data_IF_739617533631
#
_entry.id   IF_739617533631
#
_cell.length_a   1.000
_cell.length_b   1.000
_cell.length_c   1.000
_cell.angle_alpha   90.00
_cell.angle_beta   90.00
_cell.angle_gamma   90.00
#
_symmetry.space_group_name_H-M   'P 1'
#
loop_
_entity.id
_entity.type
_entity.pdbx_description
1 polymer ?
#
# COMPACT_ATOMS: atom_id res chain seq x y z
N UNK A 1 24.25 -14.81 -87.79
CA UNK A 1 24.44 -16.51 -87.75
C UNK A 1 24.11 -16.60 -86.11
N UNK A 2 23.65 -17.28 -85.57
CA UNK A 2 23.42 -17.83 -83.63
C UNK A 2 24.62 -18.10 -83.84
N UNK A 3 25.12 -18.56 -82.10
CA UNK A 3 24.55 -18.93 -81.41
C UNK A 3 24.89 -18.98 -79.69
N UNK A 4 24.53 -19.14 -78.72
CA UNK A 4 23.83 -18.67 -77.33
C UNK A 4 25.51 -19.07 -76.51
N UNK A 5 25.52 -18.65 -75.31
CA UNK A 5 25.61 -19.17 -73.66
C UNK A 5 27.19 -19.07 -73.17
N UNK A 6 27.69 -18.78 -71.96
CA UNK A 6 27.01 -18.98 -71.22
C UNK A 6 27.95 -18.11 -69.99
N UNK A 7 27.14 -17.60 -68.76
CA UNK A 7 27.64 -16.86 -68.00
C UNK A 7 28.98 -18.21 -66.65
N UNK A 8 29.95 -17.83 -66.10
CA UNK A 8 30.19 -18.31 -65.10
C UNK A 8 29.90 -17.77 -63.25
N UNK A 9 29.58 -18.92 -62.54
CA UNK A 9 29.30 -19.00 -61.32
C UNK A 9 30.04 -18.34 -60.52
N UNK A 10 29.69 -16.95 -59.76
CA UNK A 10 30.49 -16.59 -58.20
C UNK A 10 30.16 -17.50 -56.88
N UNK A 11 31.13 -18.11 -56.44
CA UNK A 11 31.48 -19.16 -55.66
C UNK A 11 30.72 -18.42 -54.72
N UNK A 12 29.88 -18.98 -53.20
CA UNK A 12 29.24 -18.71 -52.27
C UNK A 12 30.60 -19.06 -50.80
N UNK A 13 30.60 -18.00 -50.44
CA UNK A 13 31.38 -17.95 -48.84
C UNK A 13 29.92 -18.78 -48.01
N UNK A 14 30.38 -19.80 -47.49
CA UNK A 14 29.70 -20.38 -46.08
C UNK A 14 30.69 -19.87 -44.81
N UNK A 15 30.28 -19.44 -43.94
CA UNK A 15 30.33 -19.18 -42.74
C UNK A 15 29.18 -20.24 -42.14
N UNK A 16 30.52 -21.50 -41.42
CA UNK A 16 30.17 -22.76 -40.94
C UNK A 16 30.04 -22.34 -39.53
N UNK A 17 29.07 -21.87 -39.17
CA UNK A 17 28.79 -22.28 -37.60
C UNK A 17 28.41 -23.26 -36.92
N UNK A 18 29.02 -24.27 -36.67
CA UNK A 18 28.61 -25.69 -36.09
C UNK A 18 27.16 -25.40 -35.24
N UNK A 19 25.66 -25.85 -35.47
CA UNK A 19 24.88 -25.62 -34.88
C UNK A 19 24.91 -27.54 -34.40
N UNK A 20 24.66 -27.99 -33.66
CA UNK A 20 23.51 -28.72 -32.88
C UNK A 20 22.56 -27.31 -33.08
N UNK A 21 21.15 -28.22 -33.21
CA UNK A 21 19.47 -27.45 -33.66
C UNK A 21 19.50 -26.72 -35.16
N UNK A 22 18.85 -27.54 -35.84
CA UNK A 22 18.16 -27.09 -37.13
C UNK A 22 16.93 -26.10 -36.71
N UNK A 23 17.36 -24.89 -36.86
CA UNK A 23 16.19 -24.45 -37.56
C UNK A 23 16.29 -23.42 -38.62
N UNK A 24 15.95 -24.12 -40.47
CA UNK A 24 16.02 -22.81 -41.33
C UNK A 24 14.66 -22.15 -41.18
N UNK A 25 15.30 -21.05 -41.40
CA UNK A 25 14.30 -19.67 -41.70
C UNK A 25 13.90 -19.35 -43.33
N UNK A 26 13.35 -19.70 -43.82
CA UNK A 26 13.30 -19.18 -45.14
C UNK A 26 12.27 -17.83 -45.49
N UNK A 27 12.68 -17.09 -45.72
CA UNK A 27 12.61 -15.52 -46.07
C UNK A 27 12.10 -15.17 -47.50
N UNK A 28 10.94 -14.79 -47.79
CA UNK A 28 10.27 -14.13 -49.54
C UNK A 28 11.02 -13.51 -49.69
N UNK A 29 11.70 -13.28 -50.70
CA UNK A 29 12.61 -12.52 -51.54
C UNK A 29 11.34 -11.40 -52.49
N UNK A 30 10.70 -10.87 -51.76
CA UNK A 30 10.44 -9.30 -52.89
C UNK A 30 10.32 -7.99 -52.14
N UNK A 31 10.34 -6.95 -52.79
CA UNK A 31 10.43 -5.61 -53.07
C UNK A 31 9.40 -4.72 -51.55
N UNK A 32 9.90 -3.96 -50.98
CA UNK A 32 9.48 -2.61 -50.87
C UNK A 32 10.20 -2.22 -49.20
N UNK A 33 10.85 -1.11 -48.87
CA UNK A 33 11.84 -0.90 -48.51
C UNK A 33 12.51 0.22 -47.17
N UNK A 34 11.12 -0.38 -46.63
CA UNK A 34 11.08 0.33 -45.09
C UNK A 34 10.13 -0.40 -44.59
N UNK A 35 8.74 -1.09 -44.34
CA UNK A 35 8.78 -2.14 -43.65
C UNK A 35 9.42 -3.41 -43.30
N UNK A 36 10.20 -4.06 -44.21
CA UNK A 36 11.07 -5.11 -44.09
C UNK A 36 12.21 -4.74 -43.30
N UNK A 37 12.38 -3.20 -43.00
CA UNK A 37 13.82 -3.18 -42.31
C UNK A 37 13.49 -3.42 -41.04
N UNK A 38 11.81 -2.68 -40.95
CA UNK A 38 11.12 -2.44 -39.58
C UNK A 38 11.09 -3.58 -38.62
N UNK A 39 9.71 -4.40 -39.45
CA UNK A 39 9.98 -6.00 -39.35
C UNK A 39 11.35 -6.67 -39.05
N UNK A 40 12.68 -6.54 -39.67
CA UNK A 40 13.78 -7.14 -39.36
C UNK A 40 14.59 -6.90 -38.07
N UNK A 41 14.55 -5.42 -37.64
CA UNK A 41 14.87 -4.65 -36.72
C UNK A 41 13.83 -4.93 -35.09
N UNK A 42 12.96 -4.86 -35.55
CA UNK A 42 11.68 -5.12 -34.34
C UNK A 42 11.84 -6.50 -34.07
N UNK A 43 12.10 -8.06 -34.20
CA UNK A 43 12.76 -8.88 -34.88
C UNK A 43 13.81 -9.32 -34.02
N UNK A 44 14.74 -8.27 -34.40
CA UNK A 44 16.14 -8.44 -33.87
C UNK A 44 16.14 -8.04 -32.26
N UNK A 45 15.31 -7.30 -32.08
CA UNK A 45 15.37 -6.48 -30.92
C UNK A 45 14.83 -7.45 -30.04
N UNK A 46 13.72 -8.55 -30.76
CA UNK A 46 12.98 -9.50 -29.54
C UNK A 46 14.27 -10.16 -29.61
N UNK A 47 14.61 -10.67 -30.38
CA UNK A 47 16.04 -12.09 -30.46
C UNK A 47 17.04 -11.36 -29.34
N UNK A 48 17.22 -10.21 -29.89
CA UNK A 48 18.54 -9.30 -28.91
C UNK A 48 17.66 -9.23 -27.33
N UNK A 49 16.88 -9.03 -27.14
CA UNK A 49 15.98 -9.17 -25.60
C UNK A 49 15.86 -10.56 -25.40
N UNK A 50 15.57 -11.39 -26.06
CA UNK A 50 15.37 -12.87 -25.72
C UNK A 50 16.64 -13.17 -25.23
N UNK A 51 18.08 -13.18 -26.22
CA UNK A 51 19.30 -13.94 -26.09
C UNK A 51 20.41 -12.99 -24.97
N UNK A 52 19.32 -12.15 -24.36
CA UNK A 52 19.91 -10.67 -23.41
C UNK A 52 19.50 -11.14 -22.21
N UNK A 53 18.20 -11.44 -22.16
CA UNK A 53 17.89 -12.38 -20.62
C UNK A 53 17.84 -13.90 -20.57
N UNK A 54 18.74 -14.19 -21.27
CA UNK A 54 19.12 -15.27 -21.32
C UNK A 54 20.46 -15.58 -20.49
N UNK A 55 20.76 -14.30 -20.97
CA UNK A 55 22.71 -13.90 -20.81
C UNK A 55 22.71 -13.64 -19.35
N UNK A 56 21.76 -12.78 -18.64
CA UNK A 56 21.92 -12.26 -17.57
C UNK A 56 21.46 -13.21 -16.04
N UNK A 57 22.66 -14.31 -15.14
CA UNK A 57 22.26 -14.22 -14.05
C UNK A 57 21.22 -14.37 -13.51
N UNK A 58 20.13 -15.27 -13.43
CA UNK A 58 18.86 -14.23 -12.11
C UNK A 58 19.64 -13.73 -11.31
N UNK A 59 19.03 -12.05 -11.80
CA UNK A 59 18.93 -10.87 -11.04
C UNK A 59 18.25 -11.15 -9.94
N UNK A 60 18.44 -11.48 -8.41
CA UNK A 60 17.79 -11.79 -7.40
C UNK A 60 16.61 -10.73 -7.19
N UNK A 61 15.53 -10.35 -7.95
CA UNK A 61 15.12 -9.65 -7.51
C UNK A 61 14.42 -9.20 -5.73
N UNK A 62 14.34 -8.33 -5.04
CA UNK A 62 14.54 -8.07 -3.78
C UNK A 62 13.01 -8.29 -3.63
N UNK A 63 12.93 -9.04 -2.32
CA UNK A 63 12.24 -9.99 -1.82
C UNK A 63 10.65 -9.27 -1.95
N UNK A 64 10.89 -7.91 -1.50
CA UNK A 64 9.57 -6.70 -1.42
C UNK A 64 9.98 -5.76 -2.34
N UNK A 65 8.65 -5.24 -3.00
CA UNK A 65 8.80 -3.78 -3.89
C UNK A 65 8.41 -3.22 -2.76
N UNK A 66 7.29 -2.86 -2.46
CA UNK A 66 6.64 -2.13 -0.82
C UNK A 66 7.24 -2.61 0.36
N UNK A 67 6.97 -1.14 1.15
CA UNK A 67 6.82 -1.21 2.41
C UNK A 67 5.70 -0.48 2.99
N UNK A 68 4.63 -1.21 3.43
CA UNK A 68 3.52 -0.27 4.08
C UNK A 68 3.64 0.11 5.37
N UNK A 69 3.35 1.31 5.79
CA UNK A 69 3.29 1.49 7.17
C UNK A 69 2.09 2.60 7.42
N UNK A 70 1.80 1.79 8.85
CA UNK A 70 1.06 2.78 9.50
C UNK A 70 1.33 3.53 10.76
N UNK A 71 1.11 4.52 10.87
CA UNK A 71 1.17 5.97 11.18
C UNK A 71 1.37 6.11 12.58
N UNK A 72 0.07 6.34 13.12
CA UNK A 72 -0.32 6.09 14.55
C UNK A 72 0.50 5.10 15.35
N UNK A 73 1.18 5.02 16.69
CA UNK A 73 1.79 4.07 17.41
C UNK A 73 2.89 3.24 16.30
N UNK A 74 3.00 3.34 15.70
CA UNK A 74 3.73 2.79 14.74
C UNK A 74 5.30 3.62 14.17
N UNK A 75 4.81 4.91 13.84
CA UNK A 75 6.03 5.66 13.29
C UNK A 75 6.47 6.49 14.40
N UNK A 76 5.87 6.63 15.75
CA UNK A 76 5.88 7.33 16.88
C UNK A 76 5.18 6.48 18.14
N UNK A 77 5.96 6.40 19.10
CA UNK A 77 5.52 5.57 19.96
C UNK A 77 4.18 6.20 20.64
N UNK A 78 3.39 4.67 21.40
CA UNK A 78 2.48 5.48 22.14
C UNK A 78 2.49 6.26 23.27
N UNK A 79 3.78 6.22 23.77
CA UNK A 79 4.16 7.19 24.78
C UNK A 79 4.34 8.80 24.71
N UNK A 80 4.16 9.12 23.35
CA UNK A 80 3.72 10.34 23.03
C UNK A 80 2.48 11.37 23.26
N UNK A 81 1.42 9.92 24.20
CA UNK A 81 0.55 10.66 24.56
C UNK A 81 -0.28 11.17 23.02
N UNK A 82 -0.49 10.84 21.97
CA UNK A 82 -1.30 11.23 20.99
C UNK A 82 -2.99 10.43 21.10
N UNK A 83 -2.42 8.94 21.00
CA UNK A 83 -3.60 8.33 21.06
C UNK A 83 -4.73 8.39 22.28
N UNK A 84 -4.02 8.70 23.32
CA UNK A 84 -4.70 9.35 24.62
C UNK A 84 -5.84 10.02 24.22
N UNK A 85 -4.83 11.49 23.95
CA UNK A 85 -5.61 12.84 23.58
C UNK A 85 -6.79 12.09 22.30
N UNK A 86 -6.64 11.72 21.50
CA UNK A 86 -7.52 11.24 20.57
C UNK A 86 -8.43 10.75 20.79
N UNK A 87 -8.17 10.08 22.13
CA UNK A 87 -9.69 9.32 22.66
C UNK A 87 -10.34 9.85 23.73
N UNK A 88 -9.92 11.26 23.88
CA UNK A 88 -10.15 11.67 24.81
C UNK A 88 -11.43 12.62 23.84
N UNK A 89 -10.64 13.06 22.28
CA UNK A 89 -11.29 14.31 21.83
C UNK A 89 -12.26 13.52 21.36
N UNK A 90 -12.45 12.34 20.94
CA UNK A 90 -13.19 11.36 20.76
C UNK A 90 -14.70 11.44 21.82
N UNK A 91 -13.67 11.10 22.74
CA UNK A 91 -15.25 11.29 23.98
C UNK A 91 -15.80 12.42 24.03
N UNK A 92 -15.18 13.84 24.23
CA UNK A 92 -16.15 14.71 23.84
C UNK A 92 -16.76 15.36 22.88
N UNK A 93 -16.43 14.55 21.68
CA UNK A 93 -17.44 14.65 20.42
C UNK A 93 -18.70 14.02 20.60
N UNK A 94 -18.17 13.21 21.43
CA UNK A 94 -20.01 12.16 21.68
C UNK A 94 -20.64 12.80 22.87
N UNK A 95 -20.04 13.69 23.71
CA UNK A 95 -20.83 14.01 24.60
C UNK A 95 -21.18 15.53 24.49
N UNK A 96 -20.88 16.21 23.59
CA UNK A 96 -21.04 17.59 23.44
C UNK A 96 -21.88 17.41 21.82
N UNK A 97 -21.43 17.20 20.65
CA UNK A 97 -21.60 17.48 19.38
C UNK A 97 -22.86 15.71 19.25
N UNK A 98 -22.78 14.66 19.90
CA UNK A 98 -23.93 13.92 19.63
C UNK A 98 -24.87 13.77 20.83
N UNK A 99 -24.67 14.48 21.93
CA UNK A 99 -25.92 14.12 22.74
C UNK A 99 -25.59 12.88 24.08
N UNK A 100 -24.16 12.25 23.76
CA UNK A 100 -24.29 10.82 24.28
C UNK A 100 -24.30 11.07 25.87
N UNK A 101 -24.92 10.16 26.64
CA UNK A 101 -24.42 10.38 28.22
C UNK A 101 -23.33 9.72 28.41
N UNK A 102 -22.56 10.92 29.15
CA UNK A 102 -21.17 10.82 29.81
C UNK A 102 -20.86 9.06 30.20
N UNK A 103 -22.07 8.38 30.78
CA UNK A 103 -21.58 7.28 31.88
C UNK A 103 -21.81 5.94 30.69
N UNK A 104 -22.18 6.15 29.49
CA UNK A 104 -22.28 5.35 28.35
C UNK A 104 -20.89 5.29 27.63
N UNK A 105 -19.74 6.23 27.85
CA UNK A 105 -19.03 7.12 26.87
C UNK A 105 -17.69 5.76 26.94
N UNK A 106 -17.60 5.10 27.93
CA UNK A 106 -16.16 4.37 27.92
C UNK A 106 -16.69 2.55 27.37
N UNK A 107 -17.80 2.36 27.73
CA UNK A 107 -18.94 1.04 27.39
C UNK A 107 -18.53 1.14 25.84
N UNK A 108 -18.86 2.60 25.09
CA UNK A 108 -19.57 2.91 23.61
C UNK A 108 -18.42 2.72 22.98
N UNK A 109 -17.16 3.51 23.36
CA UNK A 109 -15.81 3.29 22.78
C UNK A 109 -15.10 1.72 22.73
N UNK A 110 -15.03 1.05 23.57
CA UNK A 110 -14.57 -0.10 23.61
C UNK A 110 -15.44 -1.09 22.80
N UNK A 111 -17.04 -1.45 22.85
CA UNK A 111 -17.43 -1.83 21.95
C UNK A 111 -17.56 -1.58 20.26
N UNK A 112 -17.87 -0.26 20.48
CA UNK A 112 -17.44 0.52 18.69
C UNK A 112 -16.08 0.60 18.15
N UNK A 113 -15.22 0.37 19.05
CA UNK A 113 -13.54 -0.10 18.99
C UNK A 113 -13.43 -1.75 18.47
N UNK A 114 -14.10 -2.03 19.41
CA UNK A 114 -13.86 -3.89 19.37
C UNK A 114 -14.55 -4.34 17.67
N UNK A 115 -15.34 -3.56 17.42
CA UNK A 115 -16.30 -4.13 16.35
C UNK A 115 -16.14 -4.03 15.16
N UNK A 116 -15.99 -2.38 15.37
CA UNK A 116 -16.11 -1.82 14.02
C UNK A 116 -14.62 -0.98 13.71
N UNK A 117 -13.68 -1.08 14.35
CA UNK A 117 -11.95 -0.72 14.17
C UNK A 117 -11.58 0.49 14.88
N UNK A 118 -12.80 1.64 14.08
CA UNK A 118 -12.44 2.79 15.06
C UNK A 118 -14.12 3.08 15.74
N UNK A 119 -13.97 4.01 16.55
CA UNK A 119 -15.33 4.32 17.15
C UNK A 119 -16.28 5.14 15.98
N UNK A 120 -15.04 6.15 15.36
CA UNK A 120 -16.34 6.55 13.80
C UNK A 120 -16.60 5.84 13.11
N UNK A 121 -16.43 5.10 12.66
CA UNK A 121 -16.74 3.70 12.25
C UNK A 121 -18.26 3.01 12.71
N UNK A 122 -17.80 2.80 14.26
CA UNK A 122 -19.48 2.26 15.20
C UNK A 122 -19.89 3.05 15.11
N UNK A 123 -19.68 4.58 15.61
CA UNK A 123 -20.91 5.14 15.53
C UNK A 123 -21.50 5.56 14.41
N UNK A 124 -20.97 5.70 13.51
CA UNK A 124 -21.51 5.43 11.97
C UNK A 124 -22.89 4.21 11.54
N UNK A 125 -22.22 3.39 11.96
CA UNK A 125 -22.88 1.49 11.77
C UNK A 125 -24.17 1.87 12.72
N UNK A 126 -24.13 2.65 14.03
CA UNK A 126 -25.01 2.75 15.12
C UNK A 126 -25.86 3.41 14.61
N UNK A 127 -25.69 4.10 13.51
CA UNK A 127 -27.21 5.21 13.33
C UNK A 127 -26.74 6.68 13.24
N UNK A 128 -25.70 6.99 14.41
CA UNK A 128 -25.53 8.45 14.35
C UNK A 128 -25.10 9.57 12.87
N UNK A 129 -25.37 10.27 12.28
CA UNK A 129 -25.35 11.08 11.25
C UNK A 129 -24.38 12.65 12.19
N UNK A 130 -23.21 12.59 11.08
CA UNK A 130 -22.20 13.48 11.12
C UNK A 130 -21.61 13.83 10.16
N UNK A 131 -21.05 15.11 9.42
CA UNK A 131 -19.97 15.34 8.70
C UNK A 131 -18.50 14.85 8.89
N UNK A 132 -17.76 14.19 7.94
CA UNK A 132 -16.77 13.47 8.90
C UNK A 132 -15.48 14.75 8.55
N UNK A 133 -15.42 15.89 7.93
CA UNK A 133 -14.61 16.98 8.41
C UNK A 133 -14.94 17.49 9.34
N UNK A 134 -15.52 17.68 9.48
CA UNK A 134 -16.17 18.73 11.29
C UNK A 134 -15.59 17.55 12.72
N UNK A 135 -16.29 16.09 12.57
CA UNK A 135 -15.53 15.20 12.83
C UNK A 135 -13.77 14.98 13.32
N UNK A 136 -13.17 15.09 12.33
CA UNK A 136 -11.58 14.94 11.89
C UNK A 136 -11.46 16.31 12.54
N UNK A 137 -12.05 17.34 12.37
CA UNK A 137 -11.09 18.92 12.88
C UNK A 137 -11.44 18.51 14.10
N UNK A 138 -12.72 18.25 14.65
CA UNK A 138 -12.57 18.45 16.48
C UNK A 138 -11.85 17.46 17.33
N UNK A 139 -11.45 16.04 16.63
CA UNK A 139 -10.56 14.93 16.65
C UNK A 139 -9.05 15.15 17.12
N UNK A 140 -9.15 15.64 15.64
CA UNK A 140 -6.99 15.84 15.36
C UNK A 140 -6.79 16.98 15.53
N UNK A 141 -7.75 18.16 15.43
CA UNK A 141 -7.48 19.90 15.27
C UNK A 141 -7.13 20.00 16.28
N UNK A 142 -6.97 18.91 17.47
CA UNK A 142 -7.07 19.51 19.09
C UNK A 142 -5.95 18.57 19.50
N UNK A 143 -5.03 17.91 18.89
CA UNK A 143 -3.97 17.24 19.10
C UNK A 143 -2.75 18.39 19.90
N UNK A 144 -2.19 17.52 20.85
CA UNK A 144 -0.68 18.03 21.23
C UNK A 144 0.31 17.85 20.12
N UNK A 145 0.44 18.29 19.01
CA UNK A 145 1.26 18.12 17.85
C UNK A 145 2.83 18.12 18.30
N UNK A 146 2.86 19.14 19.21
CA UNK A 146 4.37 19.81 20.13
C UNK A 146 5.14 18.84 20.91
N UNK A 147 4.04 17.71 21.35
CA UNK A 147 4.84 16.14 21.66
C UNK A 147 6.04 15.36 20.14
N UNK A 148 5.16 15.41 19.68
CA UNK A 148 5.84 14.58 18.41
C UNK A 148 7.17 15.49 18.11
N UNK A 149 8.48 15.14 18.10
CA UNK A 149 9.30 15.59 17.91
C UNK A 149 10.34 15.19 16.85
N UNK A 150 10.96 15.78 15.60
CA UNK A 150 11.59 15.37 14.34
C UNK A 150 12.51 14.53 14.98
N UNK A 151 12.82 13.20 14.10
CA UNK A 151 13.50 12.23 14.35
C UNK A 151 14.41 11.59 13.15
N UNK A 152 15.55 12.31 13.09
CA UNK A 152 16.65 12.30 12.50
C UNK A 152 17.17 10.71 12.18
N UNK A 153 17.09 10.18 13.36
CA UNK A 153 17.58 8.75 13.43
C UNK A 153 16.41 7.83 12.22
N UNK A 154 15.31 7.84 12.41
CA UNK A 154 14.48 7.14 11.89
C UNK A 154 14.42 8.15 10.62
N UNK A 155 14.58 9.15 10.16
CA UNK A 155 14.53 9.92 9.00
C UNK A 155 15.61 9.16 7.70
N UNK A 156 16.85 9.22 8.91
CA UNK A 156 17.81 8.30 8.19
C UNK A 156 17.60 6.79 8.00
N UNK A 157 17.15 6.15 9.08
CA UNK A 157 16.89 5.17 8.53
C UNK A 157 15.84 4.58 7.48
N UNK A 158 14.91 5.65 6.97
CA UNK A 158 13.63 5.57 6.18
C UNK A 158 14.42 5.65 4.76
N UNK A 159 15.34 6.84 4.92
CA UNK A 159 15.63 7.26 3.80
C UNK A 159 16.44 6.31 3.09
N UNK A 160 17.20 5.59 3.79
CA UNK A 160 18.16 4.71 3.40
C UNK A 160 17.86 3.42 2.49
N UNK A 161 16.41 3.23 3.04
CA UNK A 161 16.26 1.79 2.13
C UNK A 161 15.56 1.77 0.37
N UNK A 162 16.32 1.49 -0.42
CA UNK A 162 16.04 1.41 -1.22
C UNK A 162 14.63 0.68 -1.86
N UNK A 163 13.24 0.78 -1.25
CA UNK A 163 12.64 0.15 -1.71
C UNK A 163 11.01 1.13 -1.72
N UNK A 164 9.89 1.19 -2.35
CA UNK A 164 9.17 1.99 -1.89
C UNK A 164 8.11 1.94 -0.60
N UNK A 165 7.89 3.00 -0.11
CA UNK A 165 7.39 3.28 1.31
C UNK A 165 5.99 3.90 1.07
N UNK A 166 4.79 3.49 1.38
CA UNK A 166 3.66 4.19 1.70
C UNK A 166 3.23 4.11 3.30
N UNK A 167 2.33 5.10 3.50
CA UNK A 167 1.90 5.28 4.62
C UNK A 167 -0.09 4.86 4.55
N UNK A 168 -0.40 3.78 5.56
CA UNK A 168 -1.30 3.25 5.18
C UNK A 168 -1.90 3.44 6.71
N UNK A 169 -2.75 4.84 7.12
CA UNK A 169 -3.61 4.88 8.45
C UNK A 169 -5.35 5.13 8.41
N UNK A 170 -5.68 4.94 8.89
CA UNK A 170 -7.10 5.04 9.67
C UNK A 170 -7.41 6.28 9.94
N UNK A 171 -6.61 7.46 9.88
CA UNK A 171 -6.70 8.98 10.09
C UNK A 171 -7.16 9.71 8.83
N UNK A 172 -7.23 10.79 8.67
CA UNK A 172 -7.84 11.53 7.63
C UNK A 172 -6.22 12.42 7.21
N UNK A 173 -6.35 12.62 5.99
CA UNK A 173 -4.80 13.08 5.57
C UNK A 173 -4.31 14.22 6.26
N UNK A 174 -5.21 15.09 6.87
CA UNK A 174 -4.68 16.68 7.34
C UNK A 174 -4.24 16.11 8.78
N UNK A 175 -4.12 14.99 9.32
CA UNK A 175 -4.14 14.43 10.31
C UNK A 175 -2.57 14.09 9.98
N UNK A 176 -2.47 12.94 9.20
CA UNK A 176 -1.05 12.26 8.84
C UNK A 176 -0.15 12.99 8.19
N UNK A 177 -0.54 14.52 7.32
CA UNK A 177 0.38 15.42 7.22
C UNK A 177 1.12 16.06 7.90
N UNK A 178 -0.15 16.32 9.36
CA UNK A 178 0.92 17.12 10.31
C UNK A 178 1.40 16.16 11.05
N UNK A 179 1.64 15.28 11.45
CA UNK A 179 2.15 14.24 12.17
C UNK A 179 3.34 14.09 11.50
N UNK A 180 3.34 13.37 10.16
CA UNK A 180 4.76 13.11 9.63
C UNK A 180 5.77 14.81 9.00
N UNK A 181 4.97 16.02 9.16
CA UNK A 181 5.90 17.19 9.37
C UNK A 181 6.19 17.25 10.34
N UNK A 182 5.91 16.94 11.46
CA UNK A 182 6.64 17.14 13.11
C UNK A 182 7.80 15.92 13.64
N UNK A 183 7.39 14.62 12.60
CA UNK A 183 8.75 13.87 12.73
C UNK A 183 10.02 14.48 11.60
N UNK A 184 9.70 14.93 10.71
CA UNK A 184 10.59 15.63 9.86
C UNK A 184 10.56 14.25 8.41
N UNK A 185 9.19 13.50 8.34
CA UNK A 185 9.76 12.12 7.44
C UNK A 185 8.59 12.55 6.21
N UNK A 186 8.20 13.88 5.89
CA UNK A 186 7.45 14.28 5.06
C UNK A 186 7.87 13.58 3.62
N UNK A 187 9.20 13.96 3.31
CA UNK A 187 9.90 13.46 1.96
C UNK A 187 10.18 11.63 2.01
N UNK A 188 9.82 11.43 3.12
CA UNK A 188 10.42 9.58 2.70
C UNK A 188 9.11 8.32 2.06
N UNK A 189 7.73 9.03 2.37
CA UNK A 189 6.81 8.13 1.69
C UNK A 189 6.42 8.67 0.10
N UNK A 190 5.97 7.55 -0.37
CA UNK A 190 5.89 7.97 -1.91
C UNK A 190 4.25 8.36 -2.41
N UNK A 191 3.29 8.32 -0.77
CA UNK A 191 1.94 8.28 -1.05
C UNK A 191 0.94 8.12 0.40
N UNK A 192 0.11 8.50 0.81
CA UNK A 192 -0.60 8.61 1.58
C UNK A 192 -1.87 7.90 1.55
N UNK A 193 -2.53 6.39 1.89
CA UNK A 193 -3.51 5.74 1.96
C UNK A 193 -4.05 6.72 3.16
N UNK A 194 -4.92 6.67 3.32
CA UNK A 194 -5.78 7.89 4.34
C UNK A 194 -7.13 7.64 4.45
N UNK A 195 -8.17 8.25 5.55
CA UNK A 195 -9.68 7.79 5.84
C UNK A 195 -10.43 8.38 4.39
N UNK A 196 -9.68 9.67 4.02
CA UNK A 196 -10.48 10.22 2.31
C UNK A 196 -9.68 9.52 1.02
N UNK A 197 -9.25 8.22 1.32
CA UNK A 197 -8.46 7.59 0.20
C UNK A 197 -9.46 6.61 -0.19
N UNK A 198 -9.90 5.70 1.15
CA UNK A 198 -10.68 4.55 1.28
C UNK A 198 -12.46 5.22 0.78
N UNK A 199 -12.41 6.34 1.81
CA UNK A 199 -13.87 6.84 1.64
C UNK A 199 -14.14 8.22 0.73
N UNK A 200 -14.06 8.56 -0.34
CA UNK A 200 -14.51 9.42 -1.06
C UNK A 200 -15.71 10.12 -0.89
N UNK A 201 -15.38 11.16 -0.38
CA UNK A 201 -17.00 11.95 -0.20
C UNK A 201 -16.74 13.21 -1.37
N UNK A 202 -18.24 12.87 -2.10
CA UNK A 202 -18.51 13.91 -3.38
C UNK A 202 -17.87 15.48 -3.07
N UNK A 203 -17.56 16.13 -1.93
CA UNK A 203 -16.79 17.53 -1.67
C UNK A 203 -15.39 17.63 -2.15
N UNK A 204 -15.04 16.34 -2.19
CA UNK A 204 -13.22 16.51 -2.58
C UNK A 204 -12.95 16.79 -3.65
N UNK A 205 -13.60 16.84 -4.99
CA UNK A 205 -13.69 17.37 -6.09
C UNK A 205 -13.27 18.63 -6.59
N UNK A 206 -12.23 19.12 -6.06
CA UNK A 206 -11.38 20.37 -6.98
C UNK A 206 -10.30 20.02 -6.99
N UNK A 207 -9.75 18.65 -7.64
CA UNK A 207 -8.63 19.49 -9.36
C UNK A 207 -7.93 18.03 -9.05
N UNK A 208 -8.75 18.14 -10.70
CA UNK A 208 -7.58 17.72 -11.74
C UNK A 208 -7.04 16.16 -11.87
N UNK A 209 -7.52 14.97 -12.23
CA UNK A 209 -7.75 14.13 -13.30
C UNK A 209 -8.55 13.59 -13.69
N UNK A 210 -8.92 13.25 -15.12
CA UNK A 210 -10.02 12.13 -15.35
C UNK A 210 -9.91 10.47 -15.25
N UNK A 211 -10.30 10.18 -14.18
CA UNK A 211 -10.24 8.41 -14.47
C UNK A 211 -11.45 8.21 -14.07
N UNK A 212 -12.54 8.28 -14.44
CA UNK A 212 -13.76 7.62 -13.97
C UNK A 212 -13.92 6.16 -13.37
N UNK A 213 -13.93 6.11 -12.51
CA UNK A 213 -14.48 4.51 -11.86
C UNK A 213 -15.77 4.72 -11.91
N UNK A 214 -16.46 4.33 -12.50
CA UNK A 214 -18.44 4.33 -12.42
C UNK A 214 -18.70 3.36 -10.34
N UNK A 215 -18.80 4.29 -9.61
CA UNK A 215 -19.31 3.06 -8.71
C UNK A 215 -20.36 2.57 -8.76
N UNK A 216 -20.97 1.30 -9.06
CA UNK A 216 -22.13 0.91 -9.23
C UNK A 216 -22.26 0.11 -7.37
N UNK A 217 -23.12 1.42 -6.99
CA UNK A 217 -23.59 1.25 -5.78
C UNK A 217 -24.05 2.83 -5.45
N UNK A 218 -25.48 2.62 -6.46
CA UNK A 218 -26.45 3.63 -6.16
C UNK A 218 -26.76 4.21 -4.36
N UNK A 219 -26.64 5.41 -4.46
CA UNK A 219 -27.20 6.11 -3.56
C UNK A 219 -28.86 6.50 -4.17
N UNK A 220 -29.52 5.40 -3.56
CA UNK A 220 -30.65 5.09 -3.24
C UNK A 220 -31.03 5.72 -1.77
N UNK A 221 -30.67 6.83 -2.12
CA UNK A 221 -31.22 7.37 -0.49
C UNK A 221 -33.19 7.04 -0.11
N UNK A 222 -33.41 5.99 0.63
CA UNK A 222 -34.56 5.97 0.87
C UNK A 222 -35.62 7.61 0.99
N UNK A 223 -36.73 7.58 0.40
CA UNK A 223 -37.80 8.48 0.85
C UNK A 223 -37.83 8.73 2.26
N UNK A 224 -37.17 9.86 2.67
CA UNK A 224 -37.84 9.93 4.68
C UNK A 224 -38.96 9.31 4.83
N UNK A 225 -38.91 8.40 5.48
CA UNK A 225 -40.56 7.78 6.50
C UNK A 225 -39.85 9.11 7.30
N UNK A 226 -41.08 9.61 8.11
CA UNK A 226 -40.63 10.59 9.45
C UNK A 226 -40.75 9.55 10.03
N UNK A 227 -39.21 9.75 10.78
CA UNK A 227 -38.73 9.08 11.70
C UNK A 227 -37.56 9.16 11.89
N UNK A 228 -36.62 9.98 13.01
CA UNK A 228 -35.30 10.20 12.96
C UNK A 228 -34.85 8.66 12.91
N UNK A 229 -33.64 8.89 12.36
CA UNK A 229 -32.98 6.69 12.40
C UNK A 229 -32.89 7.06 13.74
N UNK A 230 -33.77 5.37 14.24
CA UNK A 230 -33.57 4.94 15.51
C UNK A 230 -31.82 4.43 16.14
N UNK A 231 -31.35 5.26 16.82
CA UNK A 231 -29.74 4.63 17.06
C UNK A 231 -29.89 2.88 17.37
N UNK A 232 -29.24 2.03 17.56
CA UNK A 232 -29.01 0.95 17.44
C UNK A 232 -28.50 0.85 19.38
N UNK A 233 -28.68 0.21 20.27
CA UNK A 233 -28.30 0.06 21.54
C UNK A 233 -27.44 -1.16 21.32
N UNK A 234 -26.06 -0.71 21.10
CA UNK A 234 -24.98 -1.79 20.94
C UNK A 234 -24.80 -2.17 22.50
N UNK A 235 -24.93 -1.05 23.55
CA UNK A 235 -24.81 -1.73 24.79
C UNK A 235 -26.30 -2.63 25.06
N UNK A 236 -27.07 -2.71 25.05
CA UNK A 236 -28.05 -3.30 25.26
C UNK A 236 -28.16 -4.81 24.73
N UNK A 237 -27.40 -4.54 23.21
CA UNK A 237 -27.20 -5.95 22.39
C UNK A 237 -26.42 -6.70 22.97
N UNK A 238 -25.18 -6.51 23.55
CA UNK A 238 -24.04 -7.25 24.16
C UNK A 238 -24.39 -7.47 25.82
N UNK A 239 -25.47 -7.09 26.26
CA UNK A 239 -26.36 -7.50 27.71
C UNK A 239 -26.58 -8.30 27.92
N UNK A 240 -27.29 -8.90 26.52
CA UNK A 240 -28.32 -10.18 26.54
C UNK A 240 -27.55 -11.45 25.67
N UNK A 241 -27.67 -12.84 26.58
CA UNK A 241 -27.25 -14.15 26.53
C UNK A 241 -27.44 -14.27 25.19
N UNK A 242 -28.04 -14.26 24.15
CA UNK A 242 -28.17 -14.73 22.96
C UNK A 242 -27.53 -13.58 21.75
N UNK A 243 -26.55 -12.19 22.39
CA UNK A 243 -26.35 -11.71 21.21
C UNK A 243 -25.19 -11.89 19.95
N UNK A 244 -25.52 -13.32 19.62
CA UNK A 244 -24.44 -14.42 18.76
C UNK A 244 -25.68 -14.13 17.89
N UNK A 245 -26.82 -14.20 17.82
CA UNK A 245 -27.96 -14.65 16.49
C UNK A 245 -28.30 -13.70 15.26
N UNK A 246 -28.33 -12.58 15.92
CA UNK A 246 -28.54 -10.93 15.18
C UNK A 246 -27.48 -10.74 14.60
N UNK A 247 -27.09 -10.12 13.55
CA UNK A 247 -26.25 -9.53 13.15
C UNK A 247 -25.75 -7.94 13.68
N UNK A 248 -24.84 -7.66 13.81
CA UNK A 248 -23.96 -5.95 13.95
C UNK A 248 -24.69 -5.02 12.60
N UNK A 249 -25.23 -3.88 12.82
CA UNK A 249 -24.94 -3.12 11.74
C UNK A 249 -24.02 -3.13 11.11
N UNK A 250 -23.86 -2.53 9.68
CA UNK A 250 -23.30 -2.86 8.92
C UNK A 250 -22.46 -0.70 8.99
N UNK A 251 -20.90 -0.61 8.97
CA UNK A 251 -20.93 0.65 8.84
C UNK A 251 -20.49 0.95 7.72
N UNK A 252 -20.88 2.29 6.95
CA UNK A 252 -20.32 2.58 5.61
C UNK A 252 -18.94 3.26 5.65
N UNK A 253 -17.84 3.35 6.36
CA UNK A 253 -16.90 3.36 6.45
C UNK A 253 -15.96 2.10 6.33
N UNK A 254 -15.38 2.21 5.63
CA UNK A 254 -14.27 1.49 5.01
C UNK A 254 -12.57 2.00 5.54
N UNK A 255 -12.54 1.10 6.59
CA UNK A 255 -10.94 1.08 7.33
C UNK A 255 -10.79 -0.09 7.91
N UNK A 256 -9.51 -0.47 8.08
CA UNK A 256 -8.99 -1.20 9.11
C UNK A 256 -9.45 -1.95 10.46
N UNK A 257 -9.57 -3.34 10.62
CA UNK A 257 -8.79 -3.98 9.89
C UNK A 257 -9.72 -4.57 9.49
N UNK A 258 -10.45 -4.42 8.69
CA UNK A 258 -11.38 -4.86 7.99
C UNK A 258 -10.33 -5.28 6.68
N UNK A 259 -10.51 -6.79 6.37
CA UNK A 259 -9.38 -7.42 5.34
C UNK A 259 -10.17 -6.79 3.85
N UNK A 260 -11.48 -6.56 3.66
CA UNK A 260 -11.89 -5.49 2.06
C UNK A 260 -11.20 -4.30 2.26
N UNK A 261 -10.67 -3.54 3.16
CA UNK A 261 -10.51 -2.33 3.31
C UNK A 261 -9.30 -2.09 2.96
N UNK A 262 -8.14 -3.28 3.32
CA UNK A 262 -6.53 -3.26 3.37
C UNK A 262 -6.79 -3.87 1.90
N UNK A 263 -7.35 -4.86 1.38
CA UNK A 263 -7.57 -5.40 -0.30
C UNK A 263 -7.67 -3.96 -1.14
N UNK A 264 -8.96 -3.35 -0.72
CA UNK A 264 -9.02 -1.96 -1.05
C UNK A 264 -7.93 -0.56 -1.43
N UNK A 265 -6.80 -0.27 -0.41
CA UNK A 265 -5.71 -0.20 -0.13
C UNK A 265 -4.85 -0.75 -1.29
N UNK A 266 -4.51 -1.98 -1.33
CA UNK A 266 -3.48 -2.35 -1.76
C UNK A 266 -3.78 -2.31 -3.37
N UNK A 267 -4.81 -2.51 -3.39
CA UNK A 267 -5.57 -2.35 -5.11
C UNK A 267 -5.51 -0.55 -5.80
N UNK A 268 -5.50 -0.03 -4.76
CA UNK A 268 -5.51 1.84 -5.13
C UNK A 268 -4.07 1.97 -5.31
N UNK A 269 -3.10 1.46 -4.52
CA UNK A 269 -2.09 2.07 -4.34
C UNK A 269 -0.93 1.13 -5.61
N UNK A 270 -1.68 -0.12 -6.18
CA UNK A 270 -1.37 -0.74 -7.12
C UNK A 270 0.21 -1.71 -6.42
N UNK A 271 -0.11 -2.42 -5.27
CA UNK A 271 0.54 -2.71 -4.61
C UNK A 271 0.31 -4.35 -4.37
N UNK A 272 1.53 -5.34 -4.44
CA UNK A 272 1.32 -6.95 -4.57
C UNK A 272 1.76 -7.41 -3.20
N UNK A 273 0.39 -7.74 -2.54
CA UNK A 273 0.45 -8.35 -0.73
C UNK A 273 1.52 -9.30 -0.51
N UNK A 274 2.11 -9.89 -1.72
CA UNK A 274 2.99 -11.47 -1.33
C UNK A 274 4.28 -10.73 -1.83
N UNK A 275 4.48 -9.02 -2.11
CA UNK A 275 6.05 -8.58 -2.33
C UNK A 275 5.74 -7.47 -1.38
N UNK A 276 4.94 -7.38 -0.41
CA UNK A 276 4.90 -6.48 0.60
C UNK A 276 5.15 -6.25 2.02
N UNK A 277 5.73 -5.89 2.72
CA UNK A 277 5.79 -5.83 4.19
C UNK A 277 5.12 -4.45 4.97
N UNK A 278 4.06 -4.86 6.07
CA UNK A 278 3.43 -4.35 6.58
C UNK A 278 3.88 -4.05 7.93
N UNK A 279 3.78 -2.64 8.34
CA UNK A 279 4.19 -2.18 9.93
C UNK A 279 2.98 -1.74 10.64
N UNK A 280 2.68 -2.04 11.61
CA UNK A 280 1.57 -1.85 12.11
C UNK A 280 1.63 -2.36 13.71
N UNK A 281 0.52 -1.99 14.59
CA UNK A 281 0.75 -1.66 15.84
C UNK A 281 -0.12 -2.54 16.40
N UNK A 282 -1.49 -2.61 15.85
CA UNK A 282 -2.45 -2.89 16.29
C UNK A 282 -2.69 -4.70 15.37
N UNK A 283 -2.29 -5.79 16.70
CA UNK A 283 -2.51 -7.13 15.94
C UNK A 283 -4.04 -7.60 15.16
N UNK A 284 -5.11 -6.70 15.16
CA UNK A 284 -6.29 -7.20 14.37
C UNK A 284 -5.73 -6.54 12.83
N UNK A 285 -5.37 -5.54 12.57
CA UNK A 285 -4.66 -5.34 11.17
C UNK A 285 -4.05 -6.08 10.58
N UNK A 286 -2.39 -6.11 11.56
CA UNK A 286 -1.75 -7.36 11.22
C UNK A 286 -2.14 -8.86 10.63
N UNK A 287 -3.13 -8.98 11.97
CA UNK A 287 -4.02 -10.55 11.30
C UNK A 287 -4.91 -10.17 9.61
N UNK A 288 -5.64 -8.87 9.78
CA UNK A 288 -5.76 -8.86 8.68
C UNK A 288 -5.01 -8.93 7.27
N UNK A 289 -3.85 -8.31 7.27
CA UNK A 289 -3.60 -7.85 6.53
C UNK A 289 -2.37 -9.60 6.45
N UNK A 290 -1.96 -10.37 7.01
CA UNK A 290 -1.58 -11.27 6.50
C UNK A 290 -2.35 -12.18 6.20
N UNK A 291 -3.56 -12.33 6.42
CA UNK A 291 -5.01 -13.17 5.83
C UNK A 291 -4.55 -12.81 3.82
N UNK A 292 -4.49 -11.37 3.69
CA UNK A 292 -4.14 -11.45 2.13
C UNK A 292 -2.78 -11.45 1.19
N UNK A 293 -1.77 -12.14 2.38
CA UNK A 293 -0.39 -12.53 1.95
C UNK A 293 0.65 -11.40 2.28
N UNK A 294 0.15 -10.82 2.44
CA UNK A 294 1.67 -9.34 3.68
C UNK A 294 2.39 -9.83 4.19
N UNK A 295 3.20 -10.07 4.11
CA UNK A 295 4.43 -9.98 5.15
C UNK A 295 4.65 -9.11 6.40
N UNK A 296 4.54 -9.28 7.52
CA UNK A 296 3.75 -8.98 8.76
C UNK A 296 4.76 -8.04 9.80
N UNK A 297 4.49 -6.83 10.25
CA UNK A 297 5.46 -6.67 11.43
C UNK A 297 4.86 -5.97 12.63
N UNK A 298 4.88 -6.49 13.24
CA UNK A 298 4.15 -6.04 14.73
C UNK A 298 5.30 -4.81 15.66
N UNK A 299 4.61 -3.89 15.37
CA UNK A 299 5.13 -2.67 16.27
C UNK A 299 5.18 -2.16 17.32
N UNK A 300 5.66 -1.68 18.69
CA UNK A 300 5.45 -1.34 20.06
C UNK A 300 5.84 -2.64 20.80
N UNK A 301 6.41 -3.97 20.16
CA UNK A 301 6.12 -5.33 21.09
C UNK A 301 7.14 -6.35 20.49
N UNK A 302 7.75 -6.96 21.66
CA UNK A 302 9.19 -7.83 20.95
C UNK A 302 8.51 -9.20 20.79
N UNK A 303 7.39 -9.12 21.79
CA UNK A 303 6.95 -10.86 21.50
C UNK A 303 5.86 -11.03 20.12
N UNK A 304 6.21 -12.32 19.33
CA UNK A 304 5.58 -11.82 18.13
C UNK A 304 4.13 -12.85 18.69
N UNK A 305 2.78 -12.66 18.20
CA UNK A 305 1.86 -13.01 18.04
C UNK A 305 1.52 -13.85 17.03
N UNK A 306 0.42 -14.38 17.00
CA UNK A 306 0.02 -15.22 15.75
C UNK A 306 -0.70 -14.29 14.45
N UNK A 307 0.04 -14.06 13.50
CA UNK A 307 0.27 -13.37 12.35
C UNK A 307 0.67 -12.32 12.15
N UNK A 308 1.54 -12.11 12.70
CA UNK A 308 3.07 -11.61 12.90
C UNK A 308 4.23 -12.45 12.51
N UNK A 309 4.57 -11.56 11.09
CA UNK A 309 6.01 -12.53 11.02
C UNK A 309 7.47 -12.28 11.62
N UNK A 310 7.37 -10.48 12.21
CA UNK A 310 8.33 -10.15 12.82
C UNK A 310 7.82 -9.37 13.70
N UNK A 311 8.22 -9.01 14.98
CA UNK A 311 7.71 -8.04 16.03
C UNK A 311 9.10 -7.22 16.56
N UNK A 312 8.70 -6.05 16.66
CA UNK A 312 9.90 -5.27 17.05
C UNK A 312 9.18 -4.31 18.58
N UNK A 313 10.06 -3.69 19.11
CA UNK A 313 9.23 -2.70 20.67
C UNK A 313 9.45 -1.44 20.25
N UNK A 314 10.42 -0.93 18.75
CA UNK A 314 10.56 0.11 17.98
C UNK A 314 11.04 0.34 16.58
N UNK A 315 9.91 0.65 16.02
CA UNK A 315 10.62 0.69 14.31
C UNK A 315 11.77 1.31 13.91
N UNK A 316 12.81 1.35 14.83
CA UNK A 316 14.38 1.98 14.96
C UNK A 316 15.25 0.56 15.08
N UNK A 317 14.43 -0.40 15.12
CA UNK A 317 15.12 -1.74 15.09
C UNK A 317 15.21 -2.64 14.13
N UNK A 318 14.57 -1.67 12.92
CA UNK A 318 14.10 -2.39 11.20
C UNK A 318 15.38 -3.06 11.00
N UNK A 319 16.58 -2.06 10.97
CA UNK A 319 18.06 -2.35 10.46
C UNK A 319 18.71 -3.52 10.95
N UNK A 320 18.51 -3.96 12.18
CA UNK A 320 18.60 -5.34 12.79
C UNK A 320 18.11 -6.11 12.76
N UNK A 321 16.58 -6.10 12.61
CA UNK A 321 15.79 -7.15 12.83
C UNK A 321 15.85 -7.81 10.97
N UNK A 322 15.58 -7.06 10.06
CA UNK A 322 15.61 -7.79 8.55
C UNK A 322 16.78 -6.74 7.65
N UNK A 323 17.75 -6.81 7.63
CA UNK A 323 19.10 -6.37 7.40
C UNK A 323 18.62 -6.36 5.46
N UNK A 324 18.14 -7.76 5.23
CA UNK A 324 18.06 -8.26 3.74
C UNK A 324 17.31 -6.73 2.97
N UNK A 325 16.32 -5.80 3.80
CA UNK A 325 16.07 -4.83 2.83
C UNK A 325 16.81 -3.92 2.63
N UNK A 326 18.15 -3.76 2.72
CA UNK A 326 19.32 -3.06 2.34
C UNK A 326 20.37 -4.41 1.63
N UNK A 327 19.76 -5.31 1.59
CA UNK A 327 20.56 -6.20 0.38
C UNK A 327 20.73 -5.48 -1.33
N UNK A 328 19.54 -5.85 -1.69
CA UNK A 328 18.83 -5.34 -2.67
C UNK A 328 19.99 -4.20 -3.68
N UNK A 329 20.44 -3.80 -2.73
CA UNK A 329 21.63 -2.15 -3.60
C UNK A 329 23.04 -2.80 -3.57
N UNK A 330 23.44 -4.32 -2.90
CA UNK A 330 24.95 -4.41 -2.99
C UNK A 330 25.68 -5.65 -4.18
N UNK A 331 23.48 -6.01 -4.88
CA UNK A 331 24.17 -7.24 -5.93
C UNK A 331 24.34 -6.11 -7.54
N UNK A 332 23.70 -5.00 -7.43
CA UNK A 332 24.28 -4.20 -8.33
C UNK A 332 24.95 -3.32 -8.24
N UNK A 333 25.71 -2.88 -7.24
CA UNK A 333 27.42 -2.30 -7.04
C UNK A 333 28.18 -3.05 -7.49
N UNK A 334 28.04 -4.20 -7.05
CA UNK A 334 29.15 -5.37 -6.87
C UNK A 334 29.13 -6.07 -8.47
N UNK A 335 28.12 -5.45 -9.41
CA UNK A 335 28.34 -6.05 -10.85
C UNK A 335 28.62 -4.93 -11.60
N UNK A 336 29.04 -3.65 -11.43
CA UNK A 336 29.23 -2.53 -12.35
C UNK A 336 30.96 -2.35 -11.89
N UNK A 337 31.16 -2.84 -10.81
CA UNK A 337 33.03 -2.76 -10.10
C UNK A 337 33.32 -3.98 -10.97
N UNK A 338 33.08 -5.23 -11.31
CA UNK A 338 33.54 -6.04 -11.68
C UNK A 338 34.43 -5.84 -13.18
N UNK A 339 33.57 -4.67 -14.11
CA UNK A 339 33.60 -4.00 -15.61
C UNK A 339 34.82 -3.61 -15.86
N UNK A 340 36.07 -3.17 -15.37
CA UNK A 340 37.11 -2.57 -15.28
C UNK A 340 38.34 -3.43 -15.78
N UNK A 341 37.94 -3.17 -17.29
CA UNK A 341 38.91 -4.42 -17.75
C UNK A 341 40.26 -3.64 -17.76
N UNK A 342 41.35 -3.62 -17.11
CA UNK A 342 42.45 -2.94 -17.50
C UNK A 342 43.43 -3.34 -18.81
N UNK A 343 43.63 -2.30 -19.62
CA UNK A 343 43.52 -2.28 -20.47
C UNK A 343 45.34 -2.68 -21.01
N UNK A 344 46.23 -3.65 -21.35
CA UNK A 344 47.85 -3.83 -21.43
C UNK A 344 47.87 -2.88 -22.03
N UNK A 345 49.02 -2.08 -22.02
CA UNK A 345 50.05 -1.08 -22.47
C UNK A 345 50.95 -1.41 -23.93
#
# INVERSE_FOLDING_TARGET
MHTQNKSPDISSSKIKIRKDCNFEILLPTQRNNTNFLLCSFILISILIKMEFEDRYGQVQRPKYDCLLFDLDDTLYPLSSGLAAAVLKNIQDYMIEKLGIEESKIPDLCDLLYKNYGTTMAGLRAIGYDFDYDEYHSFVHGRLPYENLKPDPVLKSLLSSLPIRKVIFTNADKVHAIKALSRLGLEDCFEGILCFETLNPTHKSTTSDDEDDIEFLGSTQSPRAENGSPEIFDIIGYFSQPDAGSSGLPKTPIVCKPSVSAIERALKIANIDPHRTLFFEDSVRNIQAGKCLGLDTVLVGKSQRVKGADYAFESIHNLREAIPELWEADKLAEVTYSAVAVETPA
#
